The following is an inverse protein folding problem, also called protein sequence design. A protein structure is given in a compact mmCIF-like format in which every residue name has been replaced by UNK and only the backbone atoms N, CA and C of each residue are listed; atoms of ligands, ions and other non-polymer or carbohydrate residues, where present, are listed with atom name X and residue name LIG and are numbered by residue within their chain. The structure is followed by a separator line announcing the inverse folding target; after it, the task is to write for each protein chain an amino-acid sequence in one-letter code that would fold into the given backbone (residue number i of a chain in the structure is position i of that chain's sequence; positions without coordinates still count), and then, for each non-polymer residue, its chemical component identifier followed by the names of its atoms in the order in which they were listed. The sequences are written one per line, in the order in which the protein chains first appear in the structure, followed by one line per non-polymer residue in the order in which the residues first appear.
data_IF_678050755373
#
_entry.id   IF_678050755373
#
_cell.length_a   1.000
_cell.length_b   1.000
_cell.length_c   1.000
_cell.angle_alpha   90.00
_cell.angle_beta   90.00
_cell.angle_gamma   90.00
#
_symmetry.space_group_name_H-M   'P 1'
#
loop_
_entity.id
_entity.type
_entity.pdbx_description
1 polymer ?
#
# COMPACT_ATOMS: atom_id res chain seq x y z
N UNK A 1 18.52 5.43 1.11
CA UNK A 1 17.96 4.73 2.77
C UNK A 1 19.01 4.27 3.56
N UNK A 2 19.66 4.69 4.56
CA UNK A 2 20.46 3.75 5.80
C UNK A 2 19.69 2.58 6.57
N UNK A 3 20.73 1.77 6.30
CA UNK A 3 19.86 0.71 7.06
C UNK A 3 18.93 -0.29 6.14
N UNK A 4 19.10 0.11 4.60
CA UNK A 4 18.46 -0.55 3.86
C UNK A 4 19.38 -1.96 2.99
N UNK A 5 19.22 -3.11 3.38
CA UNK A 5 19.92 -4.42 2.80
C UNK A 5 19.63 -4.52 1.50
N UNK A 6 20.45 -5.00 0.63
CA UNK A 6 20.35 -4.99 -0.84
C UNK A 6 18.98 -5.48 -1.21
N UNK A 7 18.88 -6.62 -0.48
CA UNK A 7 17.23 -7.44 -0.56
C UNK A 7 16.19 -6.81 -0.81
N UNK A 8 16.39 -5.55 0.81
CA UNK A 8 15.05 -4.93 0.65
C UNK A 8 15.19 -3.71 0.01
N UNK A 9 16.62 -3.19 -0.77
CA UNK A 9 16.64 -2.24 -1.34
C UNK A 9 15.86 -2.43 -2.63
N UNK A 10 16.44 -3.94 -3.36
CA UNK A 10 15.64 -4.41 -4.26
C UNK A 10 13.80 -4.93 -4.65
N UNK A 11 13.52 -4.97 -3.24
CA UNK A 11 11.66 -5.24 -3.10
C UNK A 11 10.92 -3.92 -3.16
N UNK A 12 11.81 -2.87 -2.17
CA UNK A 12 11.33 -1.32 -2.87
C UNK A 12 11.31 -0.80 -3.75
N UNK A 13 12.62 -1.63 -4.80
CA UNK A 13 12.63 -1.19 -6.38
C UNK A 13 11.64 -1.79 -6.79
N UNK A 14 11.37 -2.64 -6.60
CA UNK A 14 10.18 -3.73 -7.30
C UNK A 14 8.81 -3.28 -6.84
N UNK A 15 8.60 -3.15 -6.05
CA UNK A 15 7.49 -2.12 -5.49
C UNK A 15 6.98 -1.07 -5.76
N UNK A 16 8.00 -0.51 -6.33
CA UNK A 16 8.15 1.10 -6.83
C UNK A 16 7.86 0.68 -8.23
N UNK A 17 8.32 0.23 -9.17
CA UNK A 17 7.73 -0.24 -10.44
C UNK A 17 6.73 -0.90 -10.54
N UNK A 18 6.64 -1.42 -10.06
CA UNK A 18 4.85 -2.25 -9.81
C UNK A 18 3.59 -1.33 -10.33
N UNK A 19 3.99 -0.44 -9.05
CA UNK A 19 2.89 0.91 -8.73
C UNK A 19 3.29 1.73 -10.36
N UNK A 20 4.24 2.05 -10.10
CA UNK A 20 4.40 3.06 -11.49
C UNK A 20 3.95 2.20 -12.92
N UNK A 21 3.63 1.11 -13.37
CA UNK A 21 3.18 -0.16 -14.37
C UNK A 21 1.55 0.39 -14.40
N UNK A 22 0.85 1.20 -13.07
CA UNK A 22 -0.62 0.98 -12.96
C UNK A 22 -0.82 2.09 -14.20
N UNK A 23 -2.55 1.79 -14.48
CA UNK A 23 -2.77 2.73 -15.37
C UNK A 23 -3.22 3.91 -15.13
N UNK A 24 -2.69 4.24 -13.97
CA UNK A 24 -3.27 5.51 -13.47
C UNK A 24 -2.07 6.11 -12.80
N UNK A 25 -1.13 6.66 -13.05
CA UNK A 25 -0.90 7.77 -12.30
C UNK A 25 -0.79 7.99 -10.74
N UNK A 26 0.23 7.54 -10.03
CA UNK A 26 0.41 7.96 -8.79
C UNK A 26 1.15 9.13 -8.10
N UNK A 27 0.53 10.47 -7.41
CA UNK A 27 1.88 10.95 -7.19
C UNK A 27 2.41 10.65 -5.75
N UNK A 28 3.85 10.70 -5.65
CA UNK A 28 4.40 9.64 -4.42
C UNK A 28 5.29 11.03 -3.16
N UNK A 29 4.89 10.82 -1.90
CA UNK A 29 5.95 11.79 -1.50
C UNK A 29 6.01 10.72 -0.22
N UNK A 30 7.07 11.37 0.64
CA UNK A 30 7.36 11.05 1.96
C UNK A 30 5.98 11.42 2.98
N UNK A 31 5.41 10.59 3.76
CA UNK A 31 4.73 10.98 4.45
C UNK A 31 4.80 10.15 5.81
N UNK A 32 4.78 10.66 7.16
CA UNK A 32 4.61 9.76 8.23
C UNK A 32 6.05 8.55 8.35
N UNK A 33 6.68 9.22 7.72
CA UNK A 33 8.43 8.66 7.35
C UNK A 33 7.90 7.00 6.68
N UNK A 34 6.98 7.35 5.42
CA UNK A 34 7.14 6.48 4.65
C UNK A 34 6.57 6.51 3.59
N UNK A 35 7.21 6.25 1.91
CA UNK A 35 6.88 6.40 0.93
C UNK A 35 5.49 6.48 0.51
N UNK A 36 4.64 7.52 0.19
CA UNK A 36 3.19 7.46 0.12
C UNK A 36 2.97 7.62 -1.25
N UNK A 37 1.56 6.68 -1.74
CA UNK A 37 1.51 7.22 -3.20
C UNK A 37 -0.37 7.38 -2.79
N UNK A 38 -0.61 8.46 -4.13
CA UNK A 38 -1.97 8.78 -3.52
C UNK A 38 -2.35 9.66 -5.17
N UNK A 39 -3.79 9.51 -5.41
CA UNK A 39 -4.61 10.37 -6.27
C UNK A 39 -4.44 11.69 -6.49
N UNK A 40 -4.04 12.08 -7.12
CA UNK A 40 -3.92 14.19 -7.61
C UNK A 40 -4.25 14.63 -6.64
N UNK A 41 -2.91 13.99 -5.96
CA UNK A 41 -2.09 14.74 -4.66
C UNK A 41 -3.01 14.60 -3.63
N UNK A 42 -3.85 13.80 -3.08
CA UNK A 42 -5.10 13.67 -1.72
C UNK A 42 -4.18 12.90 -0.47
N UNK A 43 -3.31 13.25 -0.56
CA UNK A 43 -2.27 12.33 0.12
C UNK A 43 -3.44 12.19 1.97
N UNK A 44 -4.83 12.62 2.04
CA UNK A 44 -5.68 12.34 2.80
C UNK A 44 -5.91 11.13 2.77
N UNK A 45 -6.48 10.56 1.63
CA UNK A 45 -7.07 9.90 1.11
C UNK A 45 -6.02 8.94 0.35
N UNK A 46 -4.64 8.61 0.68
CA UNK A 46 -3.63 7.63 0.41
C UNK A 46 -4.17 6.69 -0.06
N UNK A 47 -3.33 5.91 -1.19
CA UNK A 47 -3.86 5.04 -1.60
C UNK A 47 -3.07 3.60 -1.19
N UNK A 48 -1.65 3.48 -0.87
CA UNK A 48 -0.77 2.52 -0.31
C UNK A 48 0.49 3.45 -0.41
N UNK A 49 1.61 3.17 1.23
CA UNK A 49 2.82 3.23 1.03
C UNK A 49 3.83 2.22 1.66
N UNK A 50 4.75 2.28 1.58
CA UNK A 50 6.13 1.86 1.30
C UNK A 50 6.82 1.82 3.15
N UNK A 51 6.74 1.11 3.85
CA UNK A 51 7.26 1.16 5.17
C UNK A 51 8.37 -0.06 5.22
N UNK A 52 9.36 0.66 5.69
CA UNK A 52 11.04 -0.04 5.80
C UNK A 52 11.51 -0.06 7.51
N UNK A 53 10.97 -1.35 7.58
CA UNK A 53 11.59 -1.93 8.96
C UNK A 53 13.09 -2.48 9.01
N UNK A 54 13.97 -2.67 10.02
CA UNK A 54 14.98 -3.35 10.30
C UNK A 54 14.47 -5.31 9.98
N UNK A 55 12.99 -5.51 9.99
CA UNK A 55 12.73 -7.12 9.65
C UNK A 55 12.06 -7.25 8.09
N UNK A 56 11.64 -6.60 7.74
CA UNK A 56 10.79 -6.16 6.57
C UNK A 56 10.31 -5.24 5.73
N UNK A 57 10.01 -5.65 4.82
CA UNK A 57 9.35 -4.17 3.92
C UNK A 57 7.38 -4.41 4.02
N UNK A 58 7.14 -3.33 4.42
CA UNK A 58 5.72 -3.17 3.75
C UNK A 58 5.45 -2.73 2.97
N UNK A 59 4.12 -3.14 2.49
CA UNK A 59 3.34 -2.60 1.13
C UNK A 59 1.84 -2.08 2.46
N UNK A 60 1.77 -0.89 2.42
CA UNK A 60 0.24 -0.54 3.47
C UNK A 60 -0.18 -0.42 2.69
N UNK A 61 -2.46 -0.71 2.53
CA UNK A 61 -2.83 0.09 2.13
C UNK A 61 -4.05 0.82 2.57
N UNK A 62 -4.50 2.27 2.88
CA UNK A 62 -4.88 3.08 3.41
C UNK A 62 -6.44 2.67 3.63
N UNK A 63 -7.49 1.92 3.19
CA UNK A 63 -8.57 1.35 3.22
C UNK A 63 -8.31 -0.10 2.54
N UNK A 64 -7.16 -0.93 3.10
CA UNK A 64 -7.09 -2.21 2.83
C UNK A 64 -8.07 -2.84 3.26
N UNK A 65 -8.75 -2.74 4.49
CA UNK A 65 -9.53 -3.45 5.12
C UNK A 65 -11.08 -3.65 4.46
N UNK A 66 -11.28 -2.79 3.18
CA UNK A 66 -12.14 -2.51 2.26
C UNK A 66 -12.23 -3.71 1.24
N UNK A 67 -10.93 -3.66 0.77
CA UNK A 67 -10.28 -4.87 -0.04
C UNK A 67 -10.32 -6.19 -0.46
N UNK A 68 -10.47 -6.66 -1.65
CA UNK A 68 -10.38 -8.07 -1.63
C UNK A 68 -9.62 -9.32 -1.07
N UNK A 69 -9.12 -9.40 -0.34
CA UNK A 69 -7.74 -9.90 0.23
C UNK A 69 -7.90 -11.47 -0.68
N UNK A 70 -7.65 -11.89 -1.81
CA UNK A 70 -8.04 -13.41 -2.46
C UNK A 70 -7.30 -14.35 -1.86
N UNK A 71 -5.56 -13.92 -1.89
CA UNK A 71 -4.57 -14.68 -1.80
C UNK A 71 -4.64 -14.63 0.27
N UNK A 72 -4.99 -13.80 1.27
CA UNK A 72 -5.01 -14.13 2.40
C UNK A 72 -3.33 -13.64 2.93
N UNK A 73 -3.03 -12.68 2.00
CA UNK A 73 -1.83 -12.34 2.20
C UNK A 73 -1.58 -10.83 3.24
N UNK A 74 -2.54 -10.12 3.28
CA UNK A 74 -2.80 -9.36 4.51
C UNK A 74 -2.80 -9.61 5.59
N UNK A 75 -1.71 -8.75 6.47
CA UNK A 75 -0.91 -9.21 7.93
C UNK A 75 -2.90 -8.39 8.66
N UNK A 76 -3.18 -9.58 9.87
CA UNK A 76 -4.02 -8.71 10.48
C UNK A 76 -3.33 -7.34 11.55
N UNK A 77 -4.11 -6.56 11.47
CA UNK A 77 -3.73 -5.80 12.64
C UNK A 77 -4.39 -5.11 13.26
N UNK A 78 -4.36 -4.11 14.40
CA UNK A 78 -5.16 -3.18 15.33
C UNK A 78 -6.11 -1.87 14.81
N UNK A 79 -5.24 -1.89 13.34
CA UNK A 79 -6.46 -0.66 12.70
C UNK A 79 -7.69 -1.96 12.00
N UNK A 80 -8.66 -1.00 12.27
CA UNK A 80 -9.95 -1.57 11.08
C UNK A 80 -9.87 -1.74 9.50
N UNK A 81 -9.59 -0.53 9.21
CA UNK A 81 -8.94 -0.45 7.88
C UNK A 81 -7.85 -0.12 7.15
N UNK A 82 -6.58 0.03 8.01
CA UNK A 82 -5.43 -0.36 7.45
C UNK A 82 -5.23 -1.61 6.94
N UNK A 83 -4.54 -2.36 6.32
CA UNK A 83 -4.17 -3.52 6.02
C UNK A 83 -2.64 -3.30 5.75
N UNK A 84 -1.65 -4.32 5.92
CA UNK A 84 -0.22 -4.32 5.33
C UNK A 84 0.28 -5.78 5.09
N UNK A 85 0.79 -5.98 3.96
CA UNK A 85 0.96 -6.98 3.06
C UNK A 85 2.91 -6.74 3.79
N UNK A 86 3.54 -7.87 4.49
CA UNK A 86 5.06 -7.87 4.65
C UNK A 86 5.81 -8.59 3.38
N UNK A 87 6.87 -8.27 3.38
CA UNK A 87 7.91 -8.95 2.20
C UNK A 87 9.72 -8.97 2.82
N UNK A 88 9.78 -10.15 2.94
CA UNK A 88 11.16 -10.56 3.14
C UNK A 88 12.02 -11.33 2.34
N UNK A 89 11.98 -11.22 1.43
CA UNK A 89 12.75 -11.91 0.60
C UNK A 89 11.98 -11.31 -0.97
N UNK A 90 12.61 -10.89 -2.22
CA UNK A 90 12.42 -10.57 -3.46
C UNK A 90 11.42 -11.51 -3.98
N UNK A 91 11.55 -13.06 -3.47
CA UNK A 91 10.32 -13.90 -4.10
C UNK A 91 8.81 -13.92 -3.58
N UNK A 92 8.47 -13.05 -2.24
CA UNK A 92 7.30 -12.52 -2.07
C UNK A 92 6.77 -11.64 -2.66
N UNK A 93 7.12 -10.57 -3.01
CA UNK A 93 6.55 -9.89 -4.25
C UNK A 93 6.01 -10.35 -5.01
N UNK A 94 4.56 -10.26 -5.57
CA UNK A 94 3.66 -10.55 -6.92
C UNK A 94 3.41 -9.63 -6.67
N UNK A 95 3.77 -8.67 -8.45
CA UNK A 95 3.11 -7.77 -8.64
C UNK A 95 2.03 -7.71 -9.36
N UNK A 96 1.38 -9.08 -9.75
CA UNK A 96 0.03 -9.34 -10.26
C UNK A 96 -0.92 -8.85 -8.97
N UNK A 97 -1.15 -9.65 -7.88
CA UNK A 97 -1.68 -9.16 -6.42
C UNK A 97 -1.50 -7.39 -6.15
N UNK A 98 -0.58 -6.74 -6.17
CA UNK A 98 -0.02 -5.67 -5.88
C UNK A 98 -0.87 -4.99 -6.77
N UNK A 99 -0.85 -5.19 -8.56
CA UNK A 99 -1.53 -4.37 -8.88
C UNK A 99 -3.09 -4.66 -9.18
N UNK A 100 -3.56 -5.64 -8.92
CA UNK A 100 -5.06 -5.68 -8.30
C UNK A 100 -5.76 -4.74 -7.15
N UNK A 101 -4.52 -4.93 -6.49
CA UNK A 101 -5.44 -4.62 -5.00
C UNK A 101 -5.01 -2.63 -5.37
N UNK A 102 -4.35 -2.58 -5.89
CA UNK A 102 -4.06 -0.75 -6.73
C UNK A 102 -5.43 -0.75 -7.16
N UNK A 103 -5.52 -1.63 -8.09
CA UNK A 103 -6.74 -1.67 -9.17
C UNK A 103 -8.40 -1.39 -8.24
N UNK A 104 -8.30 -2.03 -7.06
CA UNK A 104 -9.50 -1.74 -6.88
C UNK A 104 -9.38 -0.60 -5.39
N UNK A 105 -8.42 -0.49 -4.79
CA UNK A 105 -8.20 0.92 -4.14
C UNK A 105 -8.90 2.13 -5.35
N UNK A 106 -8.43 2.01 -6.07
CA UNK A 106 -8.55 3.25 -7.26
C UNK A 106 -10.39 3.43 -7.81
N UNK A 107 -10.83 2.22 -7.80
CA UNK A 107 -12.12 2.10 -8.19
C UNK A 107 -12.78 2.44 -6.61
N UNK A 108 -12.60 2.61 -5.87
CA UNK A 108 -12.78 2.60 -4.33
C UNK A 108 -12.81 4.01 -3.83
N UNK A 109 -11.78 4.75 -4.73
CA UNK A 109 -11.20 6.03 -4.22
C UNK A 109 -12.39 7.06 -3.95
N UNK A 110 -13.12 6.95 -4.40
CA UNK A 110 -14.75 7.97 -4.65
C UNK A 110 -15.43 7.46 -3.12
N UNK A 111 -15.60 6.18 -2.86
CA UNK A 111 -16.85 5.46 -1.80
C UNK A 111 -15.28 6.14 -0.80
N UNK A 112 -14.29 5.73 -0.59
CA UNK A 112 -13.56 6.43 0.79
C UNK A 112 -13.54 7.87 0.74
N UNK A 113 -13.64 8.62 -0.18
CA UNK A 113 -13.37 10.05 0.09
C UNK A 113 -14.96 10.35 0.46
N UNK A 114 -16.11 9.52 0.05
CA UNK A 114 -17.67 10.52 0.36
C UNK A 114 -17.52 9.95 2.22
N UNK A 115 -17.18 8.66 2.36
CA UNK A 115 -17.32 7.97 3.28
C UNK A 115 -16.00 7.51 4.56
N UNK A 116 -15.39 7.96 4.51
CA UNK A 116 -13.94 7.68 5.32
C UNK A 116 -14.63 7.98 6.82
N UNK A 117 -15.51 8.86 6.99
CA UNK A 117 -15.88 9.08 8.95
C UNK A 117 -16.80 7.67 9.28
N UNK A 118 -17.42 7.04 8.07
CA UNK A 118 -18.47 6.10 8.52
C UNK A 118 -17.12 4.84 8.67
N UNK A 119 -16.57 4.98 7.75
CA UNK A 119 -15.42 3.72 7.70
C UNK A 119 -14.28 3.32 8.67
N UNK A 120 -14.30 4.80 9.20
CA UNK A 120 -13.86 5.06 10.84
C UNK A 120 -14.05 4.55 11.73
N UNK A 121 -15.18 5.27 12.06
CA UNK A 121 -16.05 4.57 13.12
C UNK A 121 -16.56 3.53 12.93
N UNK A 122 -17.04 2.93 11.58
CA UNK A 122 -17.96 1.55 11.63
C UNK A 122 -16.88 0.12 11.59
N UNK A 123 -15.65 0.61 11.28
CA UNK A 123 -14.97 -0.68 11.05
C UNK A 123 -14.91 -1.25 10.48
#
# INVERSE_FOLDING_TARGET
MQGLTPEFAEIVTRLMSTIDSSPVRLDAAIKWKQLTFALQGDFHHWICAISITKKSVGLVFHYGGLLSDTGGIFRSGESKFLRKIEYHTIADVDSAVVLDLIRQALEKHQYFKENWRLIQRGG
#
